data_IF_125098438354
#
_entry.id   IF_125098438354
#
_cell.length_a   1.000
_cell.length_b   1.000
_cell.length_c   1.000
_cell.angle_alpha   90.00
_cell.angle_beta   90.00
_cell.angle_gamma   90.00
#
_symmetry.space_group_name_H-M   'P 1'
#
loop_
_entity.id
_entity.type
_entity.pdbx_description
1 polymer ?
#
# COMPACT_ATOMS: atom_id res chain seq x y z
N UNK A 1 9.75 -47.74 24.63
CA UNK A 1 9.02 -46.83 25.30
C UNK A 1 10.38 -45.74 25.70
N UNK A 2 11.70 -46.08 25.75
CA UNK A 2 12.68 -45.44 25.85
C UNK A 2 12.85 -44.42 24.08
N UNK A 3 12.54 -45.50 23.17
CA UNK A 3 13.00 -44.43 21.96
C UNK A 3 11.57 -43.42 21.20
N UNK A 4 10.06 -43.64 22.06
CA UNK A 4 9.24 -42.91 21.72
C UNK A 4 9.43 -41.48 22.52
N UNK A 5 9.80 -41.64 23.53
CA UNK A 5 9.97 -40.96 24.63
C UNK A 5 11.36 -39.59 24.07
N UNK A 6 12.84 -40.51 23.24
CA UNK A 6 13.55 -39.80 22.87
C UNK A 6 12.99 -39.44 21.62
N UNK A 7 12.46 -39.43 20.90
CA UNK A 7 11.34 -39.00 19.37
C UNK A 7 10.58 -37.81 20.09
N UNK A 8 10.17 -37.68 20.81
CA UNK A 8 9.33 -37.04 21.85
C UNK A 8 10.38 -35.56 22.32
N UNK A 9 11.14 -35.99 22.40
CA UNK A 9 12.15 -35.43 23.41
C UNK A 9 12.43 -34.24 22.01
N UNK A 10 13.43 -35.23 21.08
CA UNK A 10 13.91 -34.07 19.89
C UNK A 10 12.72 -33.39 19.04
N UNK A 11 11.51 -33.98 19.03
CA UNK A 11 10.32 -33.04 18.63
C UNK A 11 10.04 -32.02 19.17
N UNK A 12 10.11 -32.10 20.64
CA UNK A 12 10.40 -30.95 21.51
C UNK A 12 11.30 -30.00 21.53
N UNK A 13 12.66 -30.08 21.73
CA UNK A 13 13.63 -29.44 21.14
C UNK A 13 13.66 -28.52 19.84
N UNK A 14 13.30 -29.25 18.82
CA UNK A 14 13.31 -28.64 17.59
C UNK A 14 12.09 -27.84 17.43
N UNK A 15 10.72 -28.23 18.06
CA UNK A 15 9.45 -27.30 17.90
C UNK A 15 10.22 -26.19 19.37
N UNK A 16 11.06 -26.34 20.34
CA UNK A 16 11.59 -24.94 21.05
C UNK A 16 12.60 -24.22 20.05
N UNK A 17 13.19 -24.60 19.20
CA UNK A 17 14.23 -24.04 18.49
C UNK A 17 13.50 -23.09 17.30
N UNK A 18 12.64 -24.25 16.87
CA UNK A 18 12.02 -23.42 16.04
C UNK A 18 11.18 -21.92 16.66
N UNK A 19 10.50 -21.88 17.64
CA UNK A 19 9.96 -21.17 18.43
C UNK A 19 10.59 -20.33 19.22
N UNK A 20 12.22 -20.20 19.51
CA UNK A 20 13.11 -19.44 20.07
C UNK A 20 13.64 -18.59 18.06
N UNK A 21 13.63 -19.67 17.24
CA UNK A 21 13.99 -18.75 15.96
C UNK A 21 12.81 -17.65 15.54
N UNK A 22 11.67 -17.75 15.68
CA UNK A 22 10.46 -17.52 15.14
C UNK A 22 10.60 -16.18 16.22
N UNK A 23 11.02 -16.27 17.58
CA UNK A 23 10.30 -15.62 18.43
C UNK A 23 11.76 -14.48 18.47
N UNK A 24 12.44 -14.61 17.70
CA UNK A 24 14.20 -13.96 17.48
C UNK A 24 13.86 -13.23 16.52
N UNK A 25 12.84 -13.47 15.95
CA UNK A 25 12.56 -12.91 14.25
C UNK A 25 11.59 -11.56 14.35
N UNK A 26 10.79 -12.51 14.89
CA UNK A 26 9.60 -11.90 14.84
C UNK A 26 8.91 -12.02 16.24
N UNK A 27 9.29 -11.59 17.55
CA UNK A 27 9.20 -11.79 19.09
C UNK A 27 7.85 -10.77 19.07
N UNK A 28 7.50 -9.49 18.39
CA UNK A 28 6.07 -8.95 18.22
C UNK A 28 5.10 -9.12 17.68
N UNK A 29 5.28 -10.26 16.52
CA UNK A 29 3.61 -10.65 16.34
C UNK A 29 3.56 -12.44 17.52
N UNK A 30 4.47 -12.38 18.12
CA UNK A 30 3.69 -13.69 18.36
C UNK A 30 2.26 -13.67 19.66
N UNK A 31 2.33 -12.39 20.36
CA UNK A 31 0.90 -12.36 20.97
C UNK A 31 -0.19 -12.38 20.33
N UNK A 32 0.05 -12.16 19.17
CA UNK A 32 -1.03 -12.29 18.25
C UNK A 32 -1.87 -13.98 18.02
N UNK A 33 -0.44 -14.86 17.91
CA UNK A 33 -0.76 -15.56 17.80
C UNK A 33 -1.65 -16.88 18.82
N UNK A 34 -1.84 -16.17 20.36
CA UNK A 34 -2.57 -16.40 21.30
C UNK A 34 -3.55 -15.75 21.94
N UNK A 35 -3.85 -14.36 21.14
CA UNK A 35 -4.78 -13.74 21.13
C UNK A 35 -4.08 -12.70 21.90
N UNK A 36 -3.26 -12.24 22.27
CA UNK A 36 -2.77 -11.56 23.61
C UNK A 36 -2.43 -9.87 22.67
N UNK A 37 -2.97 -8.64 23.68
CA UNK A 37 -2.75 -7.63 22.72
C UNK A 37 -3.80 -6.91 23.29
N UNK A 38 -3.84 -5.51 23.02
CA UNK A 38 -4.68 -4.62 23.11
C UNK A 38 -3.92 -3.34 22.47
N UNK A 39 -5.43 -1.88 21.94
CA UNK A 39 -4.46 -1.22 22.43
C UNK A 39 -4.41 -0.08 23.57
N UNK A 40 -3.27 -0.07 23.94
CA UNK A 40 -3.51 1.28 24.71
C UNK A 40 -3.92 2.34 24.72
N UNK A 41 -4.29 3.05 25.89
CA UNK A 41 -5.25 4.14 25.83
C UNK A 41 -4.00 5.45 25.51
N UNK A 42 -4.38 5.83 24.90
CA UNK A 42 -3.86 7.13 24.10
C UNK A 42 -4.95 8.13 24.35
N UNK A 43 -4.07 9.00 25.25
CA UNK A 43 -4.90 10.01 25.87
C UNK A 43 -5.73 11.17 24.98
N UNK A 44 -5.90 12.01 24.41
CA UNK A 44 -6.98 12.65 23.20
C UNK A 44 -5.59 13.86 23.97
N UNK A 45 -4.76 14.83 24.92
CA UNK A 45 -4.03 15.60 25.36
C UNK A 45 -2.76 15.41 24.64
N UNK A 46 -2.15 14.03 24.36
CA UNK A 46 -1.01 13.65 23.88
C UNK A 46 -1.05 13.63 22.50
N UNK A 47 -1.69 13.74 21.67
CA UNK A 47 -1.93 14.02 20.22
C UNK A 47 -1.64 15.65 19.66
N UNK A 48 -1.80 16.03 21.15
CA UNK A 48 -1.99 18.17 21.01
C UNK A 48 -0.76 18.66 21.86
N UNK A 49 -0.46 19.59 20.83
CA UNK A 49 0.49 20.54 21.69
C UNK A 49 -0.30 21.88 22.32
N UNK A 50 0.66 22.74 23.09
CA UNK A 50 -0.37 23.51 23.76
C UNK A 50 -1.43 24.73 22.93
N UNK A 51 -1.15 25.04 21.47
CA UNK A 51 -1.75 25.95 21.38
C UNK A 51 -2.69 25.18 20.64
N UNK A 52 -3.31 24.03 20.83
CA UNK A 52 -4.47 22.75 19.66
C UNK A 52 -4.13 22.77 18.65
N UNK A 53 -2.67 22.48 18.30
CA UNK A 53 -1.84 21.75 17.00
C UNK A 53 -1.69 20.60 17.14
N UNK A 54 -1.95 19.62 16.22
CA UNK A 54 -1.21 18.15 16.29
C UNK A 54 0.52 18.10 16.56
N UNK A 55 1.11 17.38 18.15
CA UNK A 55 2.50 17.41 17.98
C UNK A 55 2.83 16.66 16.57
N UNK A 56 4.12 17.02 16.70
CA UNK A 56 4.74 15.81 15.76
C UNK A 56 5.02 14.49 16.17
N UNK A 57 4.67 13.51 15.26
CA UNK A 57 5.03 12.32 15.82
C UNK A 57 6.20 11.93 15.87
N UNK A 58 6.91 10.86 16.75
CA UNK A 58 8.37 10.37 16.84
C UNK A 58 8.80 8.92 16.48
N UNK A 59 10.01 8.30 16.42
CA UNK A 59 10.43 7.44 16.33
C UNK A 59 9.93 6.44 17.61
N UNK A 60 10.07 6.86 18.49
CA UNK A 60 9.50 5.96 20.03
C UNK A 60 8.29 6.61 20.33
N UNK A 61 7.17 6.83 19.37
CA UNK A 61 5.48 7.02 19.58
C UNK A 61 5.12 5.76 19.21
N UNK A 62 3.78 4.99 20.27
CA UNK A 62 3.70 3.41 20.27
C UNK A 62 2.59 3.30 18.79
N UNK A 63 3.08 2.28 18.40
CA UNK A 63 1.68 2.20 16.75
C UNK A 63 0.68 2.31 17.19
N UNK A 64 0.13 2.57 18.39
CA UNK A 64 -1.36 2.66 18.87
C UNK A 64 -1.61 4.39 18.30
N UNK A 65 -0.34 5.24 18.62
CA UNK A 65 -0.65 6.66 18.34
C UNK A 65 -0.77 7.09 16.93
N UNK A 66 0.03 6.17 16.32
CA UNK A 66 -0.38 6.47 14.56
C UNK A 66 -2.18 5.61 14.42
N UNK A 67 -1.89 4.49 14.81
CA UNK A 67 -3.23 3.83 14.13
C UNK A 67 -4.36 4.87 14.79
N UNK A 68 -4.19 5.44 15.77
CA UNK A 68 -5.43 6.16 16.96
C UNK A 68 -5.37 7.42 16.81
N UNK A 69 -4.59 8.01 16.01
CA UNK A 69 -4.45 9.49 15.66
C UNK A 69 -5.80 9.67 14.96
N UNK A 70 -6.02 11.33 15.75
CA UNK A 70 -7.22 11.70 14.84
C UNK A 70 -7.29 11.88 13.66
N UNK A 71 -6.62 12.20 12.93
CA UNK A 71 -6.56 12.34 11.47
C UNK A 71 -7.12 11.14 10.56
N UNK A 72 -7.25 10.22 11.19
CA UNK A 72 -7.80 9.32 10.39
C UNK A 72 -9.09 8.91 11.09
N UNK A 73 -9.72 9.97 11.72
CA UNK A 73 -11.34 9.63 12.25
C UNK A 73 -11.75 8.38 12.86
N UNK A 74 -10.70 7.49 13.29
CA UNK A 74 -11.27 6.18 13.90
C UNK A 74 -10.85 5.60 13.56
N UNK A 75 -10.51 5.17 11.91
CA UNK A 75 -9.78 4.42 10.95
C UNK A 75 -8.64 4.07 10.63
N UNK A 76 -8.41 2.80 12.19
CA UNK A 76 -7.15 2.71 12.69
C UNK A 76 -6.33 2.23 11.39
N UNK A 77 -6.80 1.02 10.80
CA UNK A 77 -6.26 0.90 9.17
C UNK A 77 -5.56 1.49 8.05
N UNK A 78 -5.66 2.52 8.22
CA UNK A 78 -5.06 3.77 7.54
C UNK A 78 -3.84 3.92 7.76
N UNK A 79 -3.18 3.87 8.93
CA UNK A 79 -2.02 3.82 9.15
C UNK A 79 -1.10 2.59 8.61
N UNK A 80 -2.06 1.72 8.79
CA UNK A 80 -1.39 0.13 8.69
C UNK A 80 -2.26 -1.12 9.43
N UNK A 81 -3.13 -1.50 7.56
CA UNK A 81 -3.98 -2.67 7.80
C UNK A 81 -3.56 -4.11 8.08
N UNK A 82 -3.61 -4.75 8.83
CA UNK A 82 -3.68 -6.23 9.12
C UNK A 82 -4.68 -6.49 9.94
N UNK A 83 -5.11 -8.05 9.97
CA UNK A 83 -5.57 -8.68 10.93
C UNK A 83 -5.57 -8.15 12.18
N UNK A 84 -7.03 -7.72 12.93
CA UNK A 84 -7.08 -7.56 14.12
C UNK A 84 -6.67 -8.01 15.42
N UNK A 85 -6.06 -9.18 15.43
CA UNK A 85 -5.74 -9.66 16.62
C UNK A 85 -3.90 -9.52 16.12
N UNK A 86 -3.38 -9.18 14.75
CA UNK A 86 -2.14 -8.59 14.97
C UNK A 86 -2.05 -7.31 14.84
N UNK A 87 -2.63 -6.45 14.78
CA UNK A 87 -3.31 -5.22 15.11
C UNK A 87 -2.91 -5.02 16.70
N UNK A 88 -3.82 -5.29 17.53
CA UNK A 88 -3.91 -5.44 18.73
C UNK A 88 -2.38 -6.00 19.66
N UNK A 89 -1.56 -6.64 18.70
CA UNK A 89 -0.72 -7.21 19.25
C UNK A 89 0.50 -6.17 19.13
N UNK A 90 0.33 -5.75 17.85
CA UNK A 90 1.71 -4.38 17.46
C UNK A 90 1.71 -3.22 17.91
N UNK A 91 -0.30 -2.74 18.12
CA UNK A 91 0.20 -1.25 19.21
C UNK A 91 0.69 -1.12 20.11
N UNK A 92 1.06 -1.87 21.20
CA UNK A 92 1.94 -1.58 22.07
C UNK A 92 3.25 -1.12 21.68
N UNK A 93 3.78 -1.86 20.74
CA UNK A 93 5.23 -1.46 20.08
C UNK A 93 5.57 -0.45 19.88
N UNK A 94 7.11 0.63 20.23
CA UNK A 94 7.46 1.20 19.56
C UNK A 94 7.50 1.56 17.95
N UNK A 95 7.56 2.59 16.98
CA UNK A 95 7.40 2.59 15.65
C UNK A 95 8.57 2.15 15.29
N UNK A 96 9.86 2.29 15.77
CA UNK A 96 11.21 2.04 15.40
C UNK A 96 10.94 0.50 15.45
N UNK A 97 10.94 0.34 16.41
CA UNK A 97 10.74 -1.78 16.76
C UNK A 97 9.83 -2.24 15.53
N UNK A 98 8.82 -1.48 15.35
CA UNK A 98 8.03 -2.41 14.37
C UNK A 98 8.86 -1.97 13.14
N UNK A 99 9.10 -0.92 12.24
CA UNK A 99 10.08 -0.67 11.06
C UNK A 99 10.98 -1.59 11.14
N UNK A 100 11.85 -1.68 11.98
CA UNK A 100 12.96 -2.85 12.59
C UNK A 100 12.81 -4.46 12.41
N UNK A 101 11.19 -4.71 12.99
CA UNK A 101 11.15 -6.16 12.91
C UNK A 101 10.50 -6.36 11.69
N UNK A 102 10.07 -5.29 10.61
CA UNK A 102 9.80 -5.39 9.22
C UNK A 102 10.52 -5.60 8.18
N UNK A 103 11.99 -5.13 8.55
CA UNK A 103 13.27 -5.23 7.93
C UNK A 103 13.43 -3.48 7.05
N UNK A 104 12.67 -2.17 7.63
CA UNK A 104 12.25 -1.21 6.90
C UNK A 104 13.10 -0.39 8.08
N UNK A 105 14.00 -0.23 8.83
CA UNK A 105 14.69 0.61 9.13
C UNK A 105 14.61 1.91 8.76
N UNK A 106 15.32 1.83 7.76
CA UNK A 106 15.81 2.72 6.37
C UNK A 106 14.89 3.54 5.95
N UNK A 107 13.21 3.34 6.17
CA UNK A 107 12.65 4.21 5.40
C UNK A 107 11.74 5.15 6.49
N UNK A 108 12.08 4.63 7.95
CA UNK A 108 11.49 5.72 9.30
C UNK A 108 11.36 7.11 9.08
N UNK A 109 12.58 7.66 8.55
CA UNK A 109 12.23 9.22 8.40
C UNK A 109 11.46 9.69 7.15
N UNK A 110 11.52 8.89 6.35
CA UNK A 110 10.52 9.23 5.60
C UNK A 110 9.09 9.56 5.61
N UNK A 111 8.87 8.04 6.43
CA UNK A 111 7.41 7.73 7.05
C UNK A 111 7.09 8.80 8.16
N UNK A 112 7.75 8.90 9.04
CA UNK A 112 7.43 10.24 10.26
C UNK A 112 7.21 11.47 9.38
N UNK A 113 8.44 12.07 8.37
CA UNK A 113 8.40 13.29 7.54
C UNK A 113 6.46 13.20 6.96
N UNK A 114 6.41 12.57 6.09
CA UNK A 114 4.71 11.89 5.42
C UNK A 114 4.37 11.81 6.83
N UNK A 115 4.04 11.46 7.50
CA UNK A 115 2.69 10.96 8.48
C UNK A 115 2.37 12.63 9.34
N UNK A 116 3.83 13.23 9.27
CA UNK A 116 3.84 14.63 10.13
C UNK A 116 3.24 15.95 9.04
N UNK A 117 4.04 15.29 7.73
CA UNK A 117 2.82 16.51 6.75
C UNK A 117 1.76 16.11 6.32
N UNK A 118 1.13 14.96 6.29
CA UNK A 118 0.12 14.57 6.66
C UNK A 118 -0.94 15.55 7.46
N UNK A 119 -0.54 15.05 9.51
CA UNK A 119 -1.13 15.91 10.37
C UNK A 119 -1.50 17.46 9.83
N UNK A 120 -0.48 18.34 9.05
CA UNK A 120 -0.92 19.44 9.25
C UNK A 120 -1.41 19.50 7.74
N UNK A 121 -1.41 19.04 6.94
CA UNK A 121 -2.48 19.32 5.74
C UNK A 121 -3.90 19.44 6.01
N UNK A 122 -4.13 17.95 7.38
CA UNK A 122 -5.38 17.86 7.96
C UNK A 122 -6.32 19.16 8.45
N UNK A 123 -4.81 19.59 9.48
CA UNK A 123 -5.22 21.06 9.92
C UNK A 123 -5.62 21.98 9.20
N UNK A 124 -5.00 22.51 8.41
CA UNK A 124 -5.01 23.05 7.32
C UNK A 124 -6.55 22.99 6.44
N UNK A 125 -6.93 21.82 6.32
CA UNK A 125 -8.24 21.35 5.48
C UNK A 125 -7.07 20.86 3.95
N UNK A 126 -6.30 20.64 3.57
CA UNK A 126 -5.65 20.17 2.34
C UNK A 126 -5.56 19.18 2.48
N UNK A 127 -5.86 18.44 3.26
CA UNK A 127 -6.45 16.68 3.29
C UNK A 127 -7.75 16.43 4.04
N UNK A 128 -8.29 15.50 3.21
CA UNK A 128 -9.15 14.92 4.06
C UNK A 128 -9.21 13.74 3.73
N UNK A 129 -10.20 12.54 4.80
CA UNK A 129 -10.75 11.53 4.83
C UNK A 129 -11.19 10.74 3.83
N UNK A 130 -11.66 10.06 2.83
CA UNK A 130 -12.63 9.72 2.34
C UNK A 130 -13.22 7.95 3.00
N UNK A 131 -14.46 8.35 3.53
CA UNK A 131 -14.54 6.59 4.17
C UNK A 131 -15.87 6.30 4.15
N UNK A 132 -16.48 6.84 2.46
CA UNK A 132 -17.89 6.61 2.35
C UNK A 132 -17.78 5.99 0.71
N UNK A 133 -16.79 5.00 0.45
CA UNK A 133 -16.46 5.21 -1.01
C UNK A 133 -17.23 3.44 -1.32
N UNK A 134 -17.46 2.29 0.07
CA UNK A 134 -18.52 1.42 -0.32
C UNK A 134 -19.57 2.04 0.61
N UNK A 135 -21.02 1.21 -0.36
CA UNK A 135 -22.19 1.55 0.23
C UNK A 135 -22.48 0.81 1.62
N UNK A 136 -23.39 1.61 2.30
CA UNK A 136 -23.55 1.24 3.72
C UNK A 136 -24.09 -0.29 3.87
N UNK A 137 -24.87 -0.91 2.20
CA UNK A 137 -25.38 -2.05 2.13
C UNK A 137 -24.19 -3.29 2.25
N UNK A 138 -23.06 -2.58 1.21
CA UNK A 138 -21.69 -3.47 1.21
C UNK A 138 -21.19 -3.90 2.30
N UNK A 139 -21.39 -3.04 3.47
CA UNK A 139 -20.79 -2.74 4.64
C UNK A 139 -21.58 -3.59 5.78
N UNK A 140 -22.82 -3.57 5.43
CA UNK A 140 -23.59 -4.34 6.47
C UNK A 140 -23.49 -5.63 6.20
N UNK A 141 -23.54 -6.07 5.33
CA UNK A 141 -23.05 -7.37 4.40
C UNK A 141 -21.44 -8.18 4.89
N UNK A 142 -20.84 -7.15 4.90
CA UNK A 142 -19.50 -7.23 5.21
C UNK A 142 -18.62 -6.06 5.98
N UNK A 143 -18.88 -5.70 7.43
CA UNK A 143 -18.04 -4.71 8.41
C UNK A 143 -16.81 -4.22 7.55
N UNK A 144 -16.09 -5.25 7.11
CA UNK A 144 -14.51 -5.10 6.83
C UNK A 144 -15.02 -4.40 5.47
N UNK A 145 -15.72 -4.27 4.70
CA UNK A 145 -15.72 -3.17 3.59
C UNK A 145 -15.56 -1.58 4.08
N UNK A 146 -16.31 -1.51 5.39
CA UNK A 146 -15.74 -0.43 5.55
C UNK A 146 -14.12 -0.01 5.77
N UNK A 147 -12.73 -1.12 5.50
CA UNK A 147 -11.43 -0.55 5.47
C UNK A 147 -10.96 -0.09 3.88
N UNK A 148 -12.12 -0.27 2.81
CA UNK A 148 -12.30 0.64 2.13
C UNK A 148 -12.12 2.13 2.44
N UNK A 149 -10.76 2.65 2.36
CA UNK A 149 -11.12 4.58 2.95
C UNK A 149 -9.53 5.00 1.97
N UNK A 150 -10.07 6.25 1.43
CA UNK A 150 -8.62 6.92 1.23
C UNK A 150 -8.83 8.37 1.62
N UNK A 151 -6.94 8.78 2.15
CA UNK A 151 -6.78 10.10 2.20
C UNK A 151 -6.55 10.64 1.25
N UNK A 152 -7.24 11.69 0.72
CA UNK A 152 -7.22 12.78 -0.86
C UNK A 152 -6.37 13.74 0.17
N UNK A 153 -5.27 13.97 -0.78
CA UNK A 153 -4.77 15.35 -0.76
C UNK A 153 -5.10 16.21 -1.94
N UNK A 154 -5.42 17.32 -1.79
CA UNK A 154 -5.95 18.45 -2.32
C UNK A 154 -4.65 19.09 -3.40
N UNK A 155 -4.40 18.51 -4.68
CA UNK A 155 -3.61 19.51 -5.76
C UNK A 155 -3.84 20.95 -5.92
N UNK A 156 -3.27 21.34 -6.65
CA UNK A 156 -3.30 22.64 -7.62
C UNK A 156 -4.11 22.35 -8.68
N UNK A 157 -5.20 23.51 -9.27
CA UNK A 157 -5.78 23.26 -10.02
C UNK A 157 -4.81 22.93 -11.88
N UNK A 158 -5.21 22.16 -12.21
CA UNK A 158 -4.73 21.55 -13.71
C UNK A 158 -3.68 20.38 -13.65
N UNK A 159 -3.30 20.09 -12.50
CA UNK A 159 -2.51 18.92 -12.22
C UNK A 159 -3.31 17.75 -11.97
N UNK A 160 -2.66 16.65 -13.07
CA UNK A 160 -3.55 15.25 -12.67
C UNK A 160 -3.43 14.39 -11.32
N UNK A 161 -4.66 13.43 -11.25
CA UNK A 161 -4.62 13.30 -9.74
C UNK A 161 -3.70 11.60 -9.72
N UNK A 162 -3.19 11.45 -8.78
CA UNK A 162 -2.44 10.27 -8.54
C UNK A 162 -2.96 9.31 -7.54
N UNK A 163 -3.41 7.68 -7.59
CA UNK A 163 -4.02 7.04 -7.05
C UNK A 163 -2.82 6.34 -6.30
N UNK A 164 -2.52 6.00 -4.90
CA UNK A 164 -1.80 5.48 -4.29
C UNK A 164 -2.19 4.23 -4.00
N UNK A 165 -1.66 2.79 -4.40
CA UNK A 165 -2.07 1.34 -3.50
C UNK A 165 -0.94 0.62 -2.96
N UNK A 166 -1.10 1.21 -1.81
CA UNK A 166 0.19 0.60 -0.87
C UNK A 166 0.24 -1.32 -1.48
N UNK A 167 1.53 -1.66 -1.14
CA UNK A 167 1.41 -3.38 -0.89
C UNK A 167 1.36 -3.69 0.47
N UNK A 168 1.83 -4.96 0.54
CA UNK A 168 1.06 -5.74 1.99
C UNK A 168 0.98 -7.54 1.47
N UNK A 169 0.96 -7.96 0.22
CA UNK A 169 0.59 -9.32 -0.01
C UNK A 169 -0.49 -10.00 0.38
N UNK A 170 -1.35 -8.66 -0.01
CA UNK A 170 -3.03 -8.68 0.12
C UNK A 170 -3.38 -9.48 1.57
N UNK A 171 -2.22 -9.45 2.78
CA UNK A 171 -2.40 -9.83 3.81
C UNK A 171 -2.19 -8.50 5.02
N UNK A 172 -1.76 -7.34 4.47
CA UNK A 172 -1.27 -6.19 5.18
C UNK A 172 -1.66 -5.09 3.90
N UNK A 173 -2.01 -3.83 4.38
CA UNK A 173 -1.59 -2.47 3.74
C UNK A 173 -0.28 -1.84 4.49
N UNK A 174 0.76 -1.83 3.60
CA UNK A 174 1.86 -1.22 4.21
C UNK A 174 2.25 0.63 3.83
N UNK A 175 0.84 1.04 4.30
CA UNK A 175 0.95 2.84 3.74
C UNK A 175 1.34 3.43 4.62
N UNK A 176 1.78 3.25 5.62
CA UNK A 176 3.14 4.19 5.97
C UNK A 176 4.32 4.51 5.40
N UNK A 177 4.84 3.35 4.82
CA UNK A 177 5.71 3.29 4.14
C UNK A 177 5.66 3.62 2.55
N UNK A 178 4.63 2.95 2.05
CA UNK A 178 4.96 3.04 0.61
C UNK A 178 3.56 3.84 -0.32
N UNK A 179 2.83 4.28 1.22
CA UNK A 179 1.64 5.32 0.81
C UNK A 179 1.87 6.63 0.88
N UNK A 180 1.90 7.10 2.09
CA UNK A 180 1.89 8.14 2.47
C UNK A 180 3.39 9.26 2.24
N UNK A 181 4.69 8.61 2.15
CA UNK A 181 5.44 8.77 1.42
C UNK A 181 5.50 9.64 0.38
N UNK A 182 5.05 8.50 -0.31
CA UNK A 182 5.23 8.67 -2.18
C UNK A 182 3.70 10.08 -2.55
N UNK A 183 2.99 9.75 -1.27
CA UNK A 183 1.93 11.16 -1.71
C UNK A 183 1.96 12.21 -0.85
N UNK A 184 3.22 12.38 0.00
CA UNK A 184 3.99 13.50 0.21
C UNK A 184 4.77 14.59 -0.62
N UNK A 185 5.33 13.36 -1.09
CA UNK A 185 5.94 14.04 -2.42
C UNK A 185 5.43 14.56 -3.61
N UNK A 186 4.53 13.42 -4.50
CA UNK A 186 3.59 14.04 -5.05
C UNK A 186 2.51 15.10 -4.89
N UNK A 187 2.41 15.93 -4.11
CA UNK A 187 1.50 16.94 -3.36
C UNK A 187 2.61 18.26 -3.41
N UNK A 188 3.61 17.93 -2.79
CA UNK A 188 4.62 19.00 -2.61
C UNK A 188 4.81 19.55 -4.42
N UNK A 189 4.44 18.66 -5.15
CA UNK A 189 4.96 19.07 -6.36
C UNK A 189 3.21 19.63 -7.15
N UNK A 190 2.51 19.33 -6.31
CA UNK A 190 1.24 20.15 -6.75
C UNK A 190 0.01 19.21 -7.42
N UNK A 191 0.45 17.86 -7.43
CA UNK A 191 -0.76 16.76 -8.04
C UNK A 191 -1.92 16.66 -6.61
N UNK A 192 -3.08 16.86 -6.93
CA UNK A 192 -3.86 15.36 -6.69
C UNK A 192 -3.28 14.32 -6.31
N UNK A 193 -3.55 13.30 -4.60
CA UNK A 193 -3.31 12.30 -4.31
C UNK A 193 -4.47 11.62 -3.45
N UNK A 194 -4.66 10.38 -4.17
CA UNK A 194 -4.97 9.49 -3.18
C UNK A 194 -4.82 8.20 -2.30
N UNK A 195 -4.52 8.21 -1.14
CA UNK A 195 -3.51 7.10 -0.91
C UNK A 195 -4.93 6.12 -0.56
N UNK A 196 -4.98 5.08 -0.78
CA UNK A 196 -6.01 3.81 -0.25
C UNK A 196 -5.17 3.13 0.72
N UNK A 197 -6.40 2.77 1.82
CA UNK A 197 -6.47 1.67 2.40
C UNK A 197 -7.50 0.54 2.02
N UNK A 198 -7.32 -0.73 1.61
CA UNK A 198 -8.30 -1.48 1.04
C UNK A 198 -8.66 -2.58 2.21
N UNK A 199 -9.31 -3.22 2.09
CA UNK A 199 -9.88 -4.58 3.02
C UNK A 199 -8.98 -6.05 2.11
N UNK A 200 -8.18 -6.44 3.44
CA UNK A 200 -6.96 -7.68 2.83
C UNK A 200 -7.71 -8.85 2.58
N UNK A 201 -7.18 -9.82 2.27
CA UNK A 201 -7.89 -11.27 1.76
C UNK A 201 -8.70 -11.93 2.71
N UNK A 202 -8.20 -12.07 3.81
CA UNK A 202 -9.24 -12.92 4.76
C UNK A 202 -10.62 -11.90 5.65
N UNK A 203 -10.01 -10.57 5.33
CA UNK A 203 -11.08 -9.97 6.09
C UNK A 203 -12.76 -9.69 4.50
N UNK A 204 -12.04 -10.10 3.66
CA UNK A 204 -12.87 -10.54 2.50
C UNK A 204 -13.70 -12.16 1.95
N UNK A 205 -12.87 -12.94 3.02
CA UNK A 205 -13.32 -14.38 3.04
C UNK A 205 -12.50 -14.98 1.96
N UNK A 206 -11.36 -14.45 1.93
CA UNK A 206 -10.38 -15.11 0.96
C UNK A 206 -9.44 -15.34 1.46
N UNK A 207 -9.07 -17.08 1.23
CA UNK A 207 -7.53 -17.53 1.84
C UNK A 207 -6.73 -17.94 0.84
N UNK A 208 -7.22 -18.21 -0.56
CA UNK A 208 -5.69 -18.31 -1.33
C UNK A 208 -5.39 -17.34 -1.87
N UNK A 209 -4.44 -16.95 -2.32
CA UNK A 209 -3.11 -15.59 -2.43
C UNK A 209 -3.99 -14.95 -3.65
N UNK A 210 -4.56 -16.17 -4.94
CA UNK A 210 -4.68 -15.65 -6.47
C UNK A 210 -6.00 -15.15 -5.88
N UNK A 211 -7.17 -15.60 -5.21
CA UNK A 211 -8.58 -14.95 -4.60
C UNK A 211 -8.51 -13.69 -3.92
N UNK A 212 -7.37 -13.61 -3.42
CA UNK A 212 -7.13 -12.21 -2.26
C UNK A 212 -6.80 -11.03 -3.04
N UNK A 213 -5.66 -11.74 -4.27
CA UNK A 213 -5.67 -10.45 -5.39
C UNK A 213 -6.75 -9.94 -5.94
N UNK A 214 -7.62 -10.76 -6.82
CA UNK A 214 -9.01 -10.73 -7.48
C UNK A 214 -9.71 -10.43 -6.76
N UNK A 215 -10.08 -10.45 -5.16
CA UNK A 215 -10.41 -9.19 -4.35
C UNK A 215 -9.95 -8.21 -4.18
N UNK A 216 -8.95 -7.95 -4.46
CA UNK A 216 -8.23 -6.39 -3.59
C UNK A 216 -8.79 -5.55 -5.11
N UNK A 217 -8.66 -6.18 -6.14
CA UNK A 217 -8.68 -5.32 -7.82
C UNK A 217 -10.20 -4.84 -7.47
N UNK A 218 -11.19 -5.80 -7.06
CA UNK A 218 -12.64 -5.15 -7.22
C UNK A 218 -12.40 -4.52 -6.09
N UNK A 219 -12.03 -4.07 -4.96
CA UNK A 219 -11.76 -2.78 -3.98
C UNK A 219 -11.24 -1.86 -4.80
N UNK A 220 -10.41 -1.61 -5.80
CA UNK A 220 -9.81 -0.60 -6.94
C UNK A 220 -10.72 -0.28 -7.32
N UNK A 221 -11.58 -1.26 -8.48
CA UNK A 221 -12.59 -0.63 -9.14
C UNK A 221 -13.27 0.23 -8.14
N UNK A 222 -13.73 -0.19 -7.06
CA UNK A 222 -15.06 0.68 -6.26
C UNK A 222 -13.89 1.97 -6.05
N UNK A 223 -12.68 2.22 -5.74
CA UNK A 223 -12.30 3.73 -5.61
C UNK A 223 -12.12 4.04 -7.00
N UNK A 224 -12.32 3.66 -8.49
CA UNK A 224 -11.67 4.43 -9.20
C UNK A 224 -13.36 4.53 -9.72
N UNK A 225 -14.42 4.15 -9.41
CA UNK A 225 -15.72 4.51 -9.30
C UNK A 225 -16.31 5.66 -8.51
N UNK A 226 -15.58 5.82 -7.22
CA UNK A 226 -15.94 6.99 -6.55
C UNK A 226 -15.25 7.48 -6.82
N UNK A 227 -13.89 8.02 -7.27
CA UNK A 227 -13.49 8.97 -7.84
C UNK A 227 -14.61 9.56 -9.00
N UNK A 228 -14.86 8.66 -10.33
CA UNK A 228 -15.61 9.08 -11.16
C UNK A 228 -16.64 9.94 -10.80
N UNK A 229 -17.19 9.38 -10.07
CA UNK A 229 -18.56 9.56 -9.52
C UNK A 229 -18.45 11.17 -9.13
N UNK A 230 -17.47 11.61 -8.33
CA UNK A 230 -16.62 12.26 -7.34
C UNK A 230 -15.88 13.51 -8.02
N UNK A 231 -15.91 13.71 -9.25
CA UNK A 231 -14.61 13.98 -9.98
C UNK A 231 -14.67 15.49 -9.56
N UNK A 232 -16.03 15.94 -10.24
CA UNK A 232 -15.90 17.41 -9.60
C UNK A 232 -16.02 18.18 -8.15
N UNK A 233 -16.41 17.86 -7.31
CA UNK A 233 -16.98 17.50 -6.02
C UNK A 233 -14.74 17.84 -5.23
N UNK A 234 -14.08 16.44 -5.77
CA UNK A 234 -12.82 16.09 -5.87
C UNK A 234 -11.83 17.35 -6.52
N UNK A 235 -12.39 18.16 -7.60
CA UNK A 235 -11.82 18.84 -8.60
C UNK A 235 -10.59 18.23 -9.45
N UNK A 236 -10.41 16.62 -9.66
CA UNK A 236 -9.67 15.82 -10.24
C UNK A 236 -10.41 15.36 -11.84
N UNK A 237 -9.37 15.57 -12.71
CA UNK A 237 -10.00 14.71 -13.90
C UNK A 237 -9.48 13.60 -13.65
N UNK A 238 -10.78 12.30 -14.37
CA UNK A 238 -10.81 10.84 -14.23
C UNK A 238 -10.47 10.63 -15.62
N UNK A 239 -9.81 11.67 -16.87
CA UNK A 239 -9.54 11.23 -18.15
C UNK A 239 -8.10 11.34 -18.33
N UNK A 240 -7.67 11.78 -17.18
CA UNK A 240 -5.91 12.45 -16.70
C UNK A 240 -5.35 11.87 -15.56
N UNK A 241 -5.46 10.54 -15.08
CA UNK A 241 -4.94 10.15 -13.53
C UNK A 241 -3.69 9.01 -14.14
N UNK A 242 -2.60 8.99 -13.31
CA UNK A 242 -1.97 7.93 -12.60
C UNK A 242 -2.23 6.94 -11.61
N UNK A 243 -1.78 5.37 -11.21
CA UNK A 243 -1.94 4.62 -10.38
C UNK A 243 -0.48 4.36 -10.04
N UNK A 244 0.44 4.48 -8.82
CA UNK A 244 1.37 4.48 -7.78
C UNK A 244 0.92 2.90 -7.31
N UNK A 245 1.16 1.84 -7.45
CA UNK A 245 1.05 0.35 -6.70
C UNK A 245 2.47 -0.21 -6.45
N UNK A 246 2.37 -0.67 -5.45
CA UNK A 246 3.58 -0.65 -4.47
C UNK A 246 3.15 -2.66 -4.33
N UNK A 247 4.05 -3.40 -4.96
CA UNK A 247 3.95 -4.74 -4.22
C UNK A 247 2.74 -5.24 -4.98
N UNK A 248 1.75 -6.35 -3.71
CA UNK A 248 0.09 -6.67 -3.82
C UNK A 248 -0.23 -4.86 -4.69
N UNK A 249 0.01 -3.72 -4.20
CA UNK A 249 -0.66 -2.80 -4.92
C UNK A 249 -0.34 -2.74 -6.25
N UNK A 250 0.71 -3.11 -6.79
CA UNK A 250 1.37 -3.00 -8.08
C UNK A 250 0.60 -4.41 -9.04
N UNK A 251 0.53 -5.33 -8.58
CA UNK A 251 -0.55 -6.07 -8.89
C UNK A 251 -2.13 -5.99 -9.33
N UNK A 252 -2.54 -4.93 -8.32
CA UNK A 252 -3.85 -4.55 -8.59
C UNK A 252 -3.86 -3.10 -9.44
N UNK A 253 -2.86 -2.76 -9.82
CA UNK A 253 -2.52 -1.67 -10.51
C UNK A 253 -2.64 -2.09 -11.89
N UNK A 254 -1.98 -3.78 -12.03
CA UNK A 254 -1.84 -4.41 -13.63
C UNK A 254 -2.99 -4.98 -13.57
N UNK A 255 -3.53 -5.55 -13.38
CA UNK A 255 -4.48 -6.28 -13.19
C UNK A 255 -5.93 -5.23 -13.44
N UNK A 256 -6.08 -4.21 -12.64
CA UNK A 256 -7.25 -2.79 -13.36
C UNK A 256 -6.91 -2.61 -14.78
N UNK A 257 -5.13 -2.10 -15.35
CA UNK A 257 -5.07 -1.52 -16.45
C UNK A 257 -5.36 -2.41 -17.50
N UNK A 258 -5.33 -3.58 -17.49
CA UNK A 258 -5.15 -4.27 -18.08
C UNK A 258 -5.93 -5.44 -18.74
N UNK A 259 -6.19 -6.54 -19.77
CA UNK A 259 -7.47 -7.12 -20.30
C UNK A 259 -8.32 -7.77 -18.97
N UNK A 260 -7.68 -7.96 -18.06
CA UNK A 260 -8.39 -8.89 -16.98
C UNK A 260 -9.46 -7.91 -16.28
N UNK A 261 -9.11 -6.32 -16.54
CA UNK A 261 -10.20 -5.50 -16.33
C UNK A 261 -11.51 -5.91 -16.52
N UNK A 262 -12.21 -6.73 -17.26
CA UNK A 262 -13.69 -7.17 -18.09
C UNK A 262 -14.23 -7.99 -17.14
N UNK A 263 -12.85 -8.90 -16.96
CA UNK A 263 -13.34 -9.65 -15.96
C UNK A 263 -13.55 -9.36 -14.56
N UNK A 264 -12.68 -8.27 -13.77
CA UNK A 264 -13.38 -8.30 -12.72
C UNK A 264 -13.99 -7.17 -12.31
N UNK A 265 -14.38 -6.30 -13.75
CA UNK A 265 -15.44 -4.92 -13.19
C UNK A 265 -16.54 -4.78 -14.05
N UNK A 266 -17.04 -6.70 -14.00
CA UNK A 266 -18.35 -7.00 -14.62
C UNK A 266 -18.87 -5.82 -15.21
N UNK A 267 -18.40 -5.29 -16.49
CA UNK A 267 -18.47 -4.44 -17.87
C UNK A 267 -19.10 -2.94 -17.62
N UNK A 268 -18.46 -2.81 -16.34
CA UNK A 268 -18.60 -1.31 -16.00
C UNK A 268 -17.36 -0.47 -16.88
N UNK A 269 -17.85 0.20 -17.91
CA UNK A 269 -16.78 1.14 -18.26
C UNK A 269 -16.16 2.24 -17.40
N UNK A 270 -15.30 2.28 -16.98
CA UNK A 270 -14.46 2.73 -16.12
C UNK A 270 -13.51 3.43 -16.87
N UNK A 271 -12.86 4.63 -16.43
CA UNK A 271 -11.90 5.45 -16.93
C UNK A 271 -10.34 4.65 -16.89
N UNK A 272 -9.37 4.41 -17.99
CA UNK A 272 -8.21 4.04 -17.48
C UNK A 272 -7.28 4.73 -17.41
N UNK A 273 -5.95 4.48 -16.59
CA UNK A 273 -5.12 5.74 -16.37
C UNK A 273 -4.10 6.13 -17.27
N UNK A 274 -3.57 6.88 -17.40
CA UNK A 274 -2.98 7.66 -18.26
C UNK A 274 -1.11 6.93 -18.12
N UNK A 275 -1.32 6.87 -17.34
CA UNK A 275 0.12 5.78 -16.61
C UNK A 275 0.23 4.96 -15.54
N UNK A 276 0.29 4.13 -15.66
CA UNK A 276 0.82 2.96 -14.09
C UNK A 276 2.02 2.85 -13.71
N UNK A 277 2.05 2.77 -12.47
CA UNK A 277 3.73 2.84 -11.68
C UNK A 277 3.60 1.34 -10.83
N UNK A 278 3.73 0.39 -11.31
CA UNK A 278 3.63 -1.46 -10.99
C UNK A 278 5.04 -1.29 -9.96
N UNK A 279 5.07 -0.47 -9.25
CA UNK A 279 6.80 -0.99 -8.62
C UNK A 279 7.03 -1.75 -8.04
N UNK A 280 7.94 -2.86 -8.45
CA UNK A 280 8.22 -4.45 -7.66
C UNK A 280 6.86 -5.21 -7.49
N UNK A 281 6.26 -5.02 -8.15
CA UNK A 281 4.75 -5.80 -8.16
C UNK A 281 4.14 -6.51 -9.52
N UNK A 282 5.12 -6.02 -10.57
CA UNK A 282 4.55 -6.85 -11.91
C UNK A 282 3.91 -7.83 -11.61
N UNK A 283 3.09 -7.82 -12.12
CA UNK A 283 2.37 -9.52 -12.48
C UNK A 283 1.46 -9.26 -13.81
N UNK A 284 2.25 -9.30 -14.49
CA UNK A 284 2.21 -9.23 -15.98
C UNK A 284 1.89 -10.84 -16.54
N UNK A 285 0.67 -10.91 -16.35
CA UNK A 285 0.28 -12.04 -16.48
C UNK A 285 -0.90 -11.30 -17.70
N UNK A 286 -0.41 -10.25 -18.58
CA UNK A 286 -0.92 -10.08 -19.48
C UNK A 286 -1.30 -10.62 -20.35
N UNK A 287 -2.72 -10.57 -20.75
CA UNK A 287 -2.85 -10.64 -21.81
C UNK A 287 -3.28 -10.07 -22.42
N UNK A 288 -2.36 -8.93 -23.21
CA UNK A 288 -2.46 -7.55 -23.27
C UNK A 288 -3.69 -7.53 -24.72
N UNK A 289 -4.47 -6.53 -24.63
CA UNK A 289 -5.61 -6.73 -25.89
C UNK A 289 -4.69 -5.72 -26.49
N UNK A 290 -4.80 -5.77 -28.23
CA UNK A 290 -4.68 -4.45 -28.82
C UNK A 290 -5.05 -3.15 -28.55
N UNK A 291 -6.33 -3.18 -27.39
CA UNK A 291 -6.90 -2.05 -26.91
C UNK A 291 -6.61 -1.21 -25.92
N UNK A 292 -5.13 -1.54 -25.88
CA UNK A 292 -4.51 -0.88 -24.24
C UNK A 292 -3.48 -0.06 -25.38
N UNK A 293 -3.47 0.51 -26.48
CA UNK A 293 -2.92 1.76 -27.01
C UNK A 293 -3.14 2.89 -26.70
N UNK A 294 -2.10 3.71 -25.61
CA UNK A 294 -2.33 4.80 -25.29
C UNK A 294 -1.81 4.84 -23.35
N UNK A 295 -1.96 3.76 -22.85
CA UNK A 295 -1.50 3.27 -21.81
C UNK A 295 0.22 3.31 -21.59
N UNK A 296 0.75 3.68 -20.51
CA UNK A 296 1.89 3.93 -20.10
C UNK A 296 2.88 3.08 -19.09
N UNK A 297 3.77 2.98 -18.97
CA UNK A 297 4.15 1.87 -17.66
C UNK A 297 5.71 2.24 -17.22
N UNK A 298 5.52 2.86 -16.08
CA UNK A 298 7.18 2.75 -15.69
C UNK A 298 7.22 2.19 -14.26
N UNK A 299 7.93 1.17 -14.05
CA UNK A 299 8.47 0.42 -12.70
C UNK A 299 9.82 -0.15 -13.01
N UNK A 300 10.39 -0.08 -11.34
CA UNK A 300 11.86 -0.78 -10.92
C UNK A 300 11.33 -1.85 -10.46
N UNK A 301 12.20 -3.06 -10.40
CA UNK A 301 12.45 -4.34 -10.17
C UNK A 301 14.28 -4.60 -9.48
N UNK A 302 14.28 -5.63 -8.57
CA UNK A 302 15.46 -5.36 -7.93
C UNK A 302 15.81 -7.26 -8.56
N UNK A 303 17.22 -7.65 -8.46
CA UNK A 303 17.30 -9.04 -8.95
C UNK A 303 17.38 -9.95 -7.53
N UNK A 304 17.52 -8.90 -6.66
CA UNK A 304 17.42 -9.47 -5.30
C UNK A 304 15.98 -9.91 -4.77
N UNK A 305 14.99 -9.17 -6.02
CA UNK A 305 13.66 -9.36 -5.19
C UNK A 305 13.41 -10.80 -4.96
N UNK A 306 12.91 -11.68 -3.76
CA UNK A 306 12.65 -13.30 -3.54
C UNK A 306 11.06 -13.11 -4.13
N UNK A 307 10.30 -12.04 -4.41
CA UNK A 307 8.63 -12.79 -4.61
C UNK A 307 8.44 -12.38 -6.15
N UNK A 308 9.24 -11.83 -7.04
CA UNK A 308 8.36 -11.83 -8.12
C UNK A 308 9.65 -10.95 -9.39
N UNK A 309 10.82 -10.76 -9.38
CA UNK A 309 11.37 -11.06 -10.66
C UNK A 309 11.84 -11.56 -11.56
N UNK A 310 11.85 -12.86 -11.43
CA UNK A 310 11.87 -13.90 -12.75
C UNK A 310 10.62 -13.44 -13.77
N UNK A 311 9.68 -12.74 -13.27
CA UNK A 311 8.85 -12.47 -14.21
C UNK A 311 8.48 -11.58 -14.89
N UNK A 312 9.21 -10.67 -14.57
CA UNK A 312 9.58 -9.27 -15.15
C UNK A 312 10.20 -9.07 -16.13
N UNK A 313 11.99 -9.69 -16.47
CA UNK A 313 12.79 -9.77 -17.63
C UNK A 313 11.90 -10.96 -18.51
N UNK A 314 11.27 -11.56 -18.58
CA UNK A 314 10.57 -12.64 -19.15
C UNK A 314 9.52 -11.77 -20.12
N UNK A 315 9.04 -10.92 -19.48
CA UNK A 315 7.43 -10.61 -20.10
C UNK A 315 7.79 -8.91 -20.74
N UNK A 316 9.17 -8.37 -20.47
CA UNK A 316 9.24 -6.97 -20.56
C UNK A 316 9.29 -7.00 -22.15
N UNK A 317 9.68 -7.73 -23.18
CA UNK A 317 9.53 -7.40 -24.55
C UNK A 317 8.30 -7.63 -24.98
N UNK A 318 7.33 -8.39 -24.60
CA UNK A 318 5.68 -8.85 -24.91
C UNK A 318 4.93 -7.33 -24.62
N UNK A 319 5.64 -6.79 -23.22
CA UNK A 319 4.95 -5.45 -23.04
C UNK A 319 5.45 -4.31 -23.76
N UNK A 320 6.65 -4.19 -24.02
CA UNK A 320 6.75 -3.30 -24.76
C UNK A 320 6.05 -3.23 -26.99
N UNK A 321 6.02 -4.52 -27.23
CA UNK A 321 5.64 -5.05 -28.49
C UNK A 321 3.70 -4.56 -28.04
N UNK A 322 2.93 -4.50 -26.84
CA UNK A 322 2.04 -4.27 -27.22
C UNK A 322 1.95 -2.59 -26.78
N UNK A 323 2.07 -2.49 -25.57
CA UNK A 323 2.23 -0.83 -25.49
C UNK A 323 2.71 0.25 -26.06
N UNK A 324 3.96 -0.29 -27.18
CA UNK A 324 5.22 0.18 -28.01
C UNK A 324 6.51 0.58 -27.03
N UNK A 325 7.48 0.42 -27.51
CA UNK A 325 9.04 0.54 -26.94
C UNK A 325 8.76 1.51 -26.14
N UNK A 326 8.42 3.24 -26.44
CA UNK A 326 8.29 4.46 -25.82
C UNK A 326 7.47 4.79 -24.53
N UNK A 327 6.49 3.68 -24.63
CA UNK A 327 5.62 3.42 -23.59
C UNK A 327 5.43 2.98 -22.04
N UNK A 328 6.93 2.44 -22.68
CA UNK A 328 7.26 0.82 -21.20
C UNK A 328 9.05 1.45 -21.00
N UNK A 329 8.79 1.91 -19.36
CA UNK A 329 10.26 2.17 -18.97
C UNK A 329 10.05 1.03 -18.03
N UNK A 330 11.34 -0.32 -17.93
CA UNK A 330 11.14 -0.68 -16.85
C UNK A 330 12.83 -0.69 -16.61
N UNK A 331 12.75 -0.58 -15.15
CA UNK A 331 14.35 -0.75 -15.28
C UNK A 331 14.67 -1.59 -14.04
N UNK A 332 15.82 -2.74 -13.85
CA UNK A 332 16.05 -3.76 -13.42
C UNK A 332 17.81 -3.40 -13.06
N UNK A 333 17.63 -3.42 -10.86
CA UNK A 333 18.73 -3.17 -10.47
C UNK A 333 19.41 -4.40 -9.84
N UNK A 334 20.71 -4.41 -9.80
CA UNK A 334 21.30 -5.39 -9.35
C UNK A 334 21.36 -4.75 -7.71
N UNK A 335 21.85 -5.87 -6.49
CA UNK A 335 21.58 -5.64 -5.34
C UNK A 335 20.33 -4.24 -4.65
N UNK A 336 19.28 -4.52 -5.46
CA UNK A 336 18.13 -4.17 -4.90
C UNK A 336 17.55 -5.32 -4.52
N UNK A 337 16.51 -4.68 -3.49
CA UNK A 337 15.65 -6.02 -2.71
C UNK A 337 14.07 -5.26 -3.02
N UNK A 338 13.15 -6.32 -2.59
CA UNK A 338 11.71 -5.87 -2.35
C UNK A 338 11.44 -5.07 -1.24
N UNK A 339 10.45 -3.89 -2.02
CA UNK A 339 9.89 -3.27 -0.49
C UNK A 339 10.73 -2.02 -0.36
N UNK A 340 11.31 -1.37 -1.22
CA UNK A 340 12.40 -0.70 -1.46
C UNK A 340 11.82 0.78 -0.66
N UNK A 341 10.38 0.93 -1.17
CA UNK A 341 9.28 2.18 -0.93
C UNK A 341 9.72 3.12 -1.86
N UNK A 342 10.20 4.53 -1.08
CA UNK A 342 10.32 5.70 -1.37
C UNK A 342 12.11 5.64 -2.22
N UNK A 343 12.66 4.79 -1.83
CA UNK A 343 13.76 4.01 -2.63
C UNK A 343 15.44 4.93 -1.74
N UNK A 344 14.70 5.78 -0.41
CA UNK A 344 15.80 6.39 0.41
C UNK A 344 16.74 5.18 0.95
N UNK A 345 18.33 5.49 1.21
CA UNK A 345 19.25 4.59 1.61
C UNK A 345 19.20 3.59 0.32
N UNK A 346 19.09 3.47 -0.59
CA UNK A 346 19.03 2.53 -1.48
C UNK A 346 19.33 3.07 -2.73
N UNK A 347 20.15 1.91 -3.80
CA UNK A 347 20.99 2.13 -5.18
C UNK A 347 19.84 3.61 -5.91
N UNK A 348 18.83 3.29 -6.54
CA UNK A 348 17.40 3.94 -6.66
C UNK A 348 16.99 4.91 -6.03
N UNK A 349 17.46 5.82 -5.14
CA UNK A 349 17.20 7.44 -4.72
C UNK A 349 16.12 8.40 -5.55
N UNK A 350 16.71 8.62 -6.52
CA UNK A 350 15.81 9.29 -7.32
C UNK A 350 15.00 8.26 -8.73
N UNK A 351 14.69 7.37 -8.29
CA UNK A 351 13.06 6.64 -8.67
C UNK A 351 12.17 7.22 -9.02
N UNK A 352 11.57 7.95 -7.84
CA UNK A 352 10.91 9.19 -8.01
C UNK A 352 10.24 10.19 -9.08
N UNK A 353 11.34 10.67 -8.94
CA UNK A 353 11.54 12.33 -9.70
C UNK A 353 11.67 11.91 -11.33
N UNK A 354 12.99 10.10 -11.49
CA UNK A 354 12.69 9.37 -12.98
C UNK A 354 11.11 9.29 -13.35
N UNK A 355 10.38 9.04 -12.22
CA UNK A 355 8.87 8.69 -12.65
C UNK A 355 7.63 9.56 -12.76
N UNK A 356 8.18 10.35 -12.39
CA UNK A 356 7.26 11.59 -12.66
C UNK A 356 7.32 12.27 -13.76
N UNK A 357 9.27 12.45 -14.10
CA UNK A 357 9.07 12.52 -15.35
C UNK A 357 8.79 12.30 -17.18
N UNK A 358 8.68 11.07 -16.46
CA UNK A 358 8.24 9.67 -17.56
C UNK A 358 6.36 10.33 -17.72
N UNK A 359 5.56 10.03 -16.12
CA UNK A 359 4.38 10.45 -16.38
C UNK A 359 4.23 11.91 -17.00
N UNK A 360 4.67 13.28 -16.66
CA UNK A 360 4.43 14.07 -17.33
C UNK A 360 4.96 14.31 -19.07
N UNK A 361 5.57 13.27 -19.65
CA UNK A 361 6.00 12.82 -20.66
C UNK A 361 5.13 12.02 -21.65
N UNK A 362 3.86 11.46 -20.89
CA UNK A 362 3.13 10.73 -21.91
C UNK A 362 1.55 10.78 -21.15
N UNK A 363 1.35 11.97 -20.24
CA UNK A 363 -0.10 12.13 -20.06
C UNK A 363 -1.09 12.79 -21.06
N UNK A 364 -0.31 13.44 -21.97
CA UNK A 364 -0.87 14.06 -22.95
C UNK A 364 -1.29 12.95 -24.27
#
# INVERSE_FOLDING_TARGET
>A
MKILAMIMLVLLILAVGFVGYVYKKNAMFLPALFGIGGFPNIKKKDYYQADGTFRKAEKDDKMAFFMQHPVFGGYKHMFFNVEDNVLKAIAPAKYADFLKAQGRSDQMENALEAFNYLTRLVESGEAQLISDINSKEMIEQNPYQSHLTGMFYKGKQGKPLAVVVPGGGFISNVTDCEGYPVAMKLHKLGYSVLVISYPIGKQLGETEHEKQGQAAVRELVQVIRYLKEHEQELSVDMDDYAIFGFSAGGMMTTAYSFANYEDCCHKVKLPRPKVIFPMYGLDWNVKALEQDKGLAGFSIAGREDEYGFGNVEKRLPQLKSVLGEDNVSVRIYDNLGHGFGIGSNTIVPHWFEEAVEFWEAHRK
#
